data_IF_746270595447
#
_entry.id   IF_746270595447
#
_cell.length_a   1.000
_cell.length_b   1.000
_cell.length_c   1.000
_cell.angle_alpha   90.00
_cell.angle_beta   90.00
_cell.angle_gamma   90.00
#
_symmetry.space_group_name_H-M   'P 1'
#
loop_
_entity.id
_entity.type
_entity.pdbx_description
1 polymer ?
#
# COMPACT_ATOMS: atom_id res chain seq x y z
N UNK A 1 -6.28 5.87 9.24
CA UNK A 1 -5.52 5.66 8.28
C UNK A 1 -4.37 4.96 9.08
N UNK A 2 -3.65 4.49 8.19
CA UNK A 2 -2.39 3.22 8.71
C UNK A 2 -1.00 4.58 9.12
N UNK A 3 -1.30 5.64 8.38
CA UNK A 3 0.07 6.74 8.33
C UNK A 3 -0.54 7.96 9.66
N UNK A 4 -1.59 7.54 10.07
CA UNK A 4 -1.80 8.75 11.21
C UNK A 4 -1.26 7.77 12.35
N UNK A 5 -1.22 6.13 12.20
CA UNK A 5 -0.82 5.17 13.46
C UNK A 5 1.02 5.57 13.76
N UNK A 6 1.25 5.38 12.27
CA UNK A 6 3.08 5.56 12.20
C UNK A 6 3.35 6.85 13.08
N UNK A 7 2.74 7.85 12.66
CA UNK A 7 3.03 9.37 13.35
C UNK A 7 2.52 9.27 14.44
N UNK A 8 2.14 9.17 15.60
CA UNK A 8 1.35 8.70 16.63
C UNK A 8 2.69 7.58 17.57
N UNK A 9 2.82 6.35 16.83
CA UNK A 9 3.87 5.66 17.06
C UNK A 9 5.93 6.61 17.26
N UNK A 10 5.62 6.88 16.34
CA UNK A 10 7.01 7.98 15.98
C UNK A 10 6.81 9.01 16.67
N UNK A 11 5.78 9.60 17.60
CA UNK A 11 5.67 10.86 18.26
C UNK A 11 6.04 12.32 17.16
N UNK A 12 5.60 12.01 15.91
CA UNK A 12 5.28 13.26 15.21
C UNK A 12 5.01 14.40 14.93
N UNK A 13 5.36 15.34 15.21
CA UNK A 13 4.67 16.54 15.78
C UNK A 13 5.46 18.03 14.61
N UNK A 14 4.61 18.49 13.79
CA UNK A 14 3.43 18.82 14.24
C UNK A 14 2.95 17.39 13.04
N UNK A 15 1.19 17.23 13.65
CA UNK A 15 0.54 15.94 12.71
C UNK A 15 0.41 16.22 11.36
N UNK A 16 1.21 15.82 10.65
CA UNK A 16 0.75 15.71 8.67
C UNK A 16 -0.54 15.13 8.73
N UNK A 17 -1.73 15.96 8.03
CA UNK A 17 -2.90 15.47 7.10
C UNK A 17 -2.64 14.85 5.85
N UNK A 18 -2.16 13.62 6.33
CA UNK A 18 -2.36 12.80 4.77
C UNK A 18 -3.50 13.17 3.92
N UNK A 19 -4.90 13.07 3.93
CA UNK A 19 -5.76 13.37 3.37
C UNK A 19 -5.97 14.51 2.32
N UNK A 20 -5.27 15.99 2.62
CA UNK A 20 -4.78 16.74 2.15
C UNK A 20 -3.66 16.97 0.59
N UNK A 21 -2.52 15.56 1.36
CA UNK A 21 -1.48 15.86 0.73
C UNK A 21 -1.45 14.12 -0.43
N UNK A 22 -2.31 13.86 -0.28
CA UNK A 22 -2.47 12.37 -1.14
C UNK A 22 -3.41 12.17 -1.93
N UNK A 23 -3.77 12.21 -3.39
CA UNK A 23 -4.83 11.20 -4.08
C UNK A 23 -4.88 10.47 -4.71
N UNK A 24 -5.56 9.89 -5.34
CA UNK A 24 -6.27 8.44 -5.90
C UNK A 24 -5.66 8.77 -7.10
N UNK A 25 -5.24 7.95 -8.14
CA UNK A 25 -5.48 7.83 -9.32
C UNK A 25 -5.57 6.43 -9.53
N UNK A 26 -6.51 6.95 -10.87
CA UNK A 26 -6.95 5.70 -11.27
C UNK A 26 -6.62 4.83 -12.03
N UNK A 27 -6.02 5.88 -13.29
CA UNK A 27 -4.70 5.10 -14.01
C UNK A 27 -4.11 4.14 -13.61
N UNK A 28 -3.13 4.95 -12.22
CA UNK A 28 -2.13 4.49 -11.79
C UNK A 28 -2.60 3.18 -10.87
N UNK A 29 -3.55 3.44 -10.55
CA UNK A 29 -5.07 2.74 -9.58
C UNK A 29 -3.74 2.64 -7.95
N UNK A 30 -3.50 3.42 -7.41
CA UNK A 30 -2.24 3.84 -6.05
C UNK A 30 -3.06 5.04 -6.48
N UNK A 31 -2.70 5.58 -4.52
CA UNK A 31 -2.64 6.96 -4.07
C UNK A 31 -1.09 7.77 -4.56
N UNK A 32 -1.19 8.90 -4.90
CA UNK A 32 -0.54 9.74 -5.08
C UNK A 32 0.18 11.12 -4.53
N UNK A 33 1.15 11.81 -4.25
CA UNK A 33 1.06 12.72 -4.00
C UNK A 33 1.06 13.77 -4.57
N UNK A 34 -0.16 14.85 -3.85
CA UNK A 34 -0.29 15.88 -4.63
C UNK A 34 0.78 16.52 -5.31
N UNK A 35 1.89 17.08 -4.49
CA UNK A 35 3.03 17.93 -5.02
C UNK A 35 4.34 17.43 -5.66
N UNK A 36 4.75 16.15 -5.68
CA UNK A 36 5.40 15.41 -6.33
C UNK A 36 4.87 14.53 -7.26
N UNK A 37 3.85 14.30 -7.53
CA UNK A 37 2.89 13.04 -8.14
C UNK A 37 3.22 11.56 -7.59
N UNK A 38 2.94 10.27 -8.41
CA UNK A 38 2.95 9.11 -7.93
C UNK A 38 4.18 7.86 -7.98
N UNK A 39 4.21 7.50 -7.61
CA UNK A 39 5.32 6.12 -7.38
C UNK A 39 5.81 5.88 -8.78
N UNK A 40 6.96 5.42 -9.17
CA UNK A 40 7.53 5.24 -10.16
C UNK A 40 7.24 3.67 -11.07
N UNK A 41 7.14 3.64 -12.33
CA UNK A 41 6.83 3.00 -12.76
C UNK A 41 7.02 1.32 -12.40
N UNK A 42 7.65 0.78 -11.55
CA UNK A 42 7.99 -0.12 -11.54
C UNK A 42 7.45 -0.80 -10.29
N UNK A 43 7.04 0.13 -9.46
CA UNK A 43 5.92 -0.02 -8.41
C UNK A 43 4.57 0.08 -8.28
N UNK A 44 3.54 -1.28 -7.83
CA UNK A 44 2.25 -1.25 -7.94
C UNK A 44 2.53 -2.14 -9.80
N UNK A 45 3.18 -3.17 -10.51
CA UNK A 45 3.17 -3.49 -11.63
C UNK A 45 1.46 -4.55 -11.35
N UNK A 46 1.37 -4.47 -12.76
CA UNK A 46 0.47 -5.49 -12.96
C UNK A 46 0.66 -6.34 -13.06
N UNK A 47 -0.13 -7.68 -12.03
CA UNK A 47 0.76 -8.91 -12.20
C UNK A 47 -0.27 -10.06 -13.07
N UNK A 48 0.03 -10.74 -13.78
CA UNK A 48 -1.20 -11.40 -14.28
C UNK A 48 -1.62 -12.63 -13.65
N UNK A 49 -2.86 -12.64 -13.04
CA UNK A 49 -3.52 -13.57 -11.86
C UNK A 49 -3.01 -14.65 -12.02
N UNK A 50 -2.65 -15.09 -10.69
CA UNK A 50 -2.08 -16.26 -9.98
C UNK A 50 -3.07 -17.41 -9.97
N UNK A 51 -1.94 -18.46 -10.67
CA UNK A 51 -2.89 -19.50 -10.77
C UNK A 51 -3.73 -20.58 -9.41
N UNK A 52 -4.40 -20.85 -9.56
CA UNK A 52 -5.41 -20.99 -8.38
C UNK A 52 -4.93 -22.16 -7.20
N UNK A 53 -4.31 -22.92 -7.68
CA UNK A 53 -3.45 -24.22 -6.85
C UNK A 53 -2.57 -23.58 -6.35
N UNK A 54 -2.00 -22.83 -6.81
CA UNK A 54 -0.55 -22.10 -6.54
C UNK A 54 -0.79 -21.32 -5.51
N UNK A 55 -1.77 -19.98 -5.45
CA UNK A 55 -2.43 -19.55 -4.46
C UNK A 55 -2.82 -20.08 -3.40
N UNK A 56 -3.77 -21.31 -3.76
CA UNK A 56 -4.04 -22.13 -2.49
C UNK A 56 -3.23 -22.57 -1.53
N UNK A 57 -2.05 -23.43 -2.33
CA UNK A 57 -0.90 -23.92 -1.89
C UNK A 57 -0.05 -22.87 -0.76
N UNK A 58 0.04 -21.34 -1.35
CA UNK A 58 0.64 -20.24 -0.79
C UNK A 58 0.16 -19.57 0.91
N UNK A 59 -1.55 -20.13 0.17
CA UNK A 59 -2.34 -19.61 1.33
C UNK A 59 -1.85 -20.17 2.69
N UNK A 60 -2.17 -21.42 2.18
CA UNK A 60 -1.79 -22.24 3.51
C UNK A 60 -0.42 -22.80 3.95
N UNK A 61 0.32 -22.76 3.37
CA UNK A 61 1.66 -22.81 3.41
C UNK A 61 1.90 -21.54 4.48
N UNK A 62 1.59 -20.33 4.35
CA UNK A 62 1.96 -19.33 5.13
C UNK A 62 0.89 -18.78 6.46
N UNK A 63 -0.36 -19.71 6.32
CA UNK A 63 -1.31 -19.85 7.72
C UNK A 63 -0.81 -20.11 9.01
N UNK A 64 0.18 -20.99 8.94
CA UNK A 64 1.02 -21.18 10.29
C UNK A 64 1.86 -19.70 11.00
N UNK A 65 2.06 -18.97 9.65
CA UNK A 65 3.56 -18.13 9.86
C UNK A 65 2.83 -17.09 10.14
N UNK A 66 1.20 -16.99 10.16
CA UNK A 66 0.63 -15.30 10.05
C UNK A 66 -0.19 -15.41 11.16
N UNK A 67 -0.23 -16.36 11.99
CA UNK A 67 -1.05 -16.43 13.61
C UNK A 67 -0.11 -15.59 14.30
#
# INVERSE_FOLDING_TARGET
>A
SVVNKLQTFLNVQPFIDFNKKLRYDPVKKSFCRIDTGCLGVHIGRDYPPMDDNSKRYLDNYFADHNT
#
